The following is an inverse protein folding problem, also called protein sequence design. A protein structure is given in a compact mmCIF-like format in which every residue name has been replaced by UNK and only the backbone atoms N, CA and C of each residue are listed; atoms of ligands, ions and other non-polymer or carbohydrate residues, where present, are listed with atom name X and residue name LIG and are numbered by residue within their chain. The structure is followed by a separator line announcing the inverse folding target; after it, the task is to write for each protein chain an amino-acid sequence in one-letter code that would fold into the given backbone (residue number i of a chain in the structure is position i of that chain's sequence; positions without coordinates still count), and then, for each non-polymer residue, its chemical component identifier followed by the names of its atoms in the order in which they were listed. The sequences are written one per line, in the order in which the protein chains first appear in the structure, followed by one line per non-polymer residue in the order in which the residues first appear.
data_IF_843450779763
#
_entry.id   IF_843450779763
#
_cell.length_a   1.000
_cell.length_b   1.000
_cell.length_c   1.000
_cell.angle_alpha   90.00
_cell.angle_beta   90.00
_cell.angle_gamma   90.00
#
_symmetry.space_group_name_H-M   'P 1'
#
loop_
_entity.id
_entity.type
_entity.pdbx_description
1 polymer ?
#
# COMPACT_ATOMS: atom_id res chain seq x y z
N UNK A 1 28.11 -48.21 7.06
CA UNK A 1 28.45 -47.01 7.40
C UNK A 1 28.56 -45.59 6.57
N UNK A 2 28.99 -45.28 5.73
CA UNK A 2 28.93 -44.04 4.42
C UNK A 2 27.80 -43.75 4.35
N UNK A 3 26.77 -44.48 3.70
CA UNK A 3 25.74 -44.07 3.19
C UNK A 3 24.34 -44.11 4.55
N UNK A 4 24.82 -44.42 5.35
CA UNK A 4 23.88 -44.44 6.61
C UNK A 4 24.18 -42.63 6.74
N UNK A 5 25.27 -42.50 7.05
CA UNK A 5 25.92 -40.73 7.24
C UNK A 5 25.75 -39.93 6.56
N UNK A 6 25.81 -40.15 4.37
CA UNK A 6 24.99 -39.69 3.89
C UNK A 6 23.52 -39.16 3.93
N UNK A 7 22.95 -40.28 4.24
CA UNK A 7 21.30 -40.15 4.14
C UNK A 7 21.05 -38.95 5.78
N UNK A 8 21.78 -39.35 6.46
CA UNK A 8 21.54 -38.56 7.95
C UNK A 8 21.57 -36.50 7.48
N UNK A 9 22.92 -36.45 7.08
CA UNK A 9 23.24 -35.09 6.12
C UNK A 9 22.22 -34.23 5.59
N UNK A 10 21.71 -34.95 3.89
CA UNK A 10 20.75 -34.61 3.62
C UNK A 10 19.28 -34.66 4.60
N UNK A 11 18.52 -35.43 5.52
CA UNK A 11 17.61 -35.03 5.70
C UNK A 11 17.83 -33.47 6.85
N UNK A 12 19.05 -33.72 7.59
CA UNK A 12 19.46 -32.24 8.42
C UNK A 12 19.13 -30.80 7.52
N UNK A 13 20.03 -30.97 6.14
CA UNK A 13 20.00 -30.07 5.26
C UNK A 13 18.64 -29.89 4.76
N UNK A 14 17.89 -30.56 4.49
CA UNK A 14 16.48 -30.27 4.10
C UNK A 14 15.32 -30.15 5.36
N UNK A 15 15.90 -30.36 6.40
CA UNK A 15 15.09 -29.64 7.76
C UNK A 15 15.89 -28.30 7.68
N UNK A 16 16.84 -28.04 7.87
CA UNK A 16 17.36 -26.63 7.69
C UNK A 16 16.63 -25.61 6.76
N UNK A 17 17.32 -26.34 5.65
CA UNK A 17 15.69 -25.20 4.45
C UNK A 17 14.73 -25.14 4.30
N UNK A 18 13.70 -25.97 4.94
CA UNK A 18 12.63 -25.74 4.95
C UNK A 18 12.36 -25.64 6.14
N UNK A 19 13.13 -25.06 7.03
CA UNK A 19 13.03 -24.54 8.55
C UNK A 19 13.36 -23.04 8.37
N UNK A 20 14.30 -22.73 7.31
CA UNK A 20 15.36 -21.52 7.19
C UNK A 20 13.91 -20.91 5.97
N UNK A 21 13.30 -21.70 5.34
CA UNK A 21 12.11 -21.19 4.30
C UNK A 21 11.09 -20.96 4.84
N UNK A 22 10.52 -21.87 5.82
CA UNK A 22 9.68 -21.49 7.08
C UNK A 22 9.76 -20.13 7.90
N UNK A 23 10.80 -19.65 8.27
CA UNK A 23 11.14 -18.82 9.17
C UNK A 23 11.13 -17.66 8.38
N UNK A 24 11.60 -17.52 7.08
CA UNK A 24 12.31 -16.43 6.09
C UNK A 24 10.83 -15.80 5.72
N UNK A 25 9.59 -16.46 5.37
CA UNK A 25 8.01 -16.46 4.92
C UNK A 25 7.22 -15.83 6.08
N UNK A 26 7.76 -14.48 6.31
CA UNK A 26 6.83 -13.69 7.20
C UNK A 26 5.45 -12.96 7.09
N UNK A 27 4.92 -13.88 5.53
CA UNK A 27 3.66 -13.66 4.80
C UNK A 27 2.66 -15.00 5.27
N UNK A 28 3.16 -15.77 5.94
CA UNK A 28 2.54 -16.93 6.67
C UNK A 28 2.19 -16.16 7.62
N UNK A 29 2.45 -15.77 8.52
CA UNK A 29 2.01 -14.81 9.42
C UNK A 29 1.02 -13.87 9.43
N UNK A 30 0.46 -13.16 8.29
CA UNK A 30 -0.46 -12.35 8.04
C UNK A 30 -1.71 -13.27 8.04
N UNK A 31 -2.72 -13.00 8.79
CA UNK A 31 -4.15 -13.22 9.49
C UNK A 31 -5.15 -13.37 7.74
N UNK A 32 -6.03 -14.10 7.66
CA UNK A 32 -7.02 -13.44 7.25
C UNK A 32 -7.75 -12.26 7.18
N UNK A 33 -8.05 -11.93 6.46
CA UNK A 33 -8.64 -10.32 6.44
C UNK A 33 -10.29 -10.79 6.83
N UNK A 34 -10.72 -9.28 7.94
CA UNK A 34 -12.22 -9.21 7.84
C UNK A 34 -12.32 -7.71 7.41
N UNK A 35 -13.59 -8.11 6.79
CA UNK A 35 -14.99 -7.30 5.96
C UNK A 35 -15.38 -6.27 6.87
N UNK A 36 -15.68 -6.84 7.66
CA UNK A 36 -16.89 -6.16 7.95
C UNK A 36 -16.51 -5.82 9.91
N UNK A 37 -16.96 -4.56 10.49
CA UNK A 37 -16.77 -3.75 12.07
C UNK A 37 -15.43 -3.25 12.41
N UNK A 38 -14.71 -2.65 10.79
CA UNK A 38 -13.75 -2.50 10.64
C UNK A 38 -13.39 -0.90 11.41
N UNK A 39 -12.34 -0.40 11.78
CA UNK A 39 -12.26 0.70 12.78
C UNK A 39 -12.59 2.17 12.70
N UNK A 40 -12.35 2.11 10.96
CA UNK A 40 -12.97 3.67 10.76
C UNK A 40 -14.28 2.81 10.01
N UNK A 41 -15.14 4.83 10.29
CA UNK A 41 -16.33 4.89 9.28
C UNK A 41 -15.97 5.48 7.59
N UNK A 42 -16.46 5.09 7.23
CA UNK A 42 -16.90 4.99 5.40
C UNK A 42 -18.26 5.79 5.20
N UNK A 43 -17.96 6.91 4.47
CA UNK A 43 -19.29 7.42 4.03
C UNK A 43 -19.27 8.52 2.74
N UNK A 44 -19.89 7.94 1.52
CA UNK A 44 -19.45 7.81 0.60
C UNK A 44 -18.19 7.79 -0.08
N UNK A 45 -17.64 9.22 -0.25
CA UNK A 45 -15.77 9.10 -0.91
C UNK A 45 -15.06 9.99 0.38
N UNK A 46 -15.75 9.16 1.74
CA UNK A 46 -14.84 10.30 3.09
C UNK A 46 -14.45 8.60 3.95
N UNK A 47 -13.24 9.11 4.44
CA UNK A 47 -13.12 8.39 5.46
C UNK A 47 -13.12 9.22 6.91
N UNK A 48 -13.88 9.05 7.85
CA UNK A 48 -13.70 9.22 9.47
C UNK A 48 -12.69 8.34 10.26
N UNK A 49 -11.94 8.76 10.47
CA UNK A 49 -11.00 8.38 11.56
C UNK A 49 -10.96 8.96 13.07
N UNK A 50 -11.77 8.31 13.78
CA UNK A 50 -11.48 8.95 15.01
C UNK A 50 -10.51 8.62 16.49
N UNK A 51 -9.64 7.17 15.98
CA UNK A 51 -8.26 6.74 15.95
C UNK A 51 -7.50 7.66 15.43
N UNK A 52 -6.53 7.33 16.45
CA UNK A 52 -4.55 7.73 15.84
C UNK A 52 -4.67 7.49 14.13
N UNK A 53 -4.24 8.25 13.50
CA UNK A 53 -4.73 9.54 13.67
C UNK A 53 -5.65 10.33 13.19
N UNK A 54 -6.45 10.91 14.08
CA UNK A 54 -7.47 12.01 13.99
C UNK A 54 -7.73 12.73 12.78
N UNK A 55 -8.14 12.04 12.00
CA UNK A 55 -8.00 12.25 10.20
C UNK A 55 -9.63 12.55 9.64
N UNK A 56 -9.90 13.11 8.70
CA UNK A 56 -11.24 13.38 7.77
C UNK A 56 -10.17 12.83 5.88
N UNK A 57 -10.42 12.35 5.46
CA UNK A 57 -10.05 11.87 4.05
C UNK A 57 -11.33 12.23 3.35
N UNK A 58 -11.34 13.33 2.54
CA UNK A 58 -12.08 13.24 1.47
C UNK A 58 -11.56 13.12 0.10
N UNK A 59 -12.11 12.24 -0.74
CA UNK A 59 -11.56 11.14 -1.90
C UNK A 59 -12.65 12.40 -3.10
N UNK A 60 -11.73 12.32 -4.34
CA UNK A 60 -12.56 13.19 -5.10
C UNK A 60 -13.83 12.46 -6.36
N UNK A 61 -15.38 13.20 -6.24
CA UNK A 61 -16.31 12.44 -6.46
C UNK A 61 -16.00 10.67 -7.96
N UNK A 62 -15.08 11.24 -8.79
CA UNK A 62 -14.79 10.27 -9.54
C UNK A 62 -14.29 9.13 -8.88
N UNK A 63 -13.66 8.99 -7.37
CA UNK A 63 -13.29 7.66 -6.56
C UNK A 63 -14.67 6.93 -6.06
N UNK A 64 -14.88 5.86 -6.07
CA UNK A 64 -15.67 4.94 -5.98
C UNK A 64 -15.14 4.44 -4.72
N UNK A 65 -15.44 4.10 -3.28
CA UNK A 65 -15.68 2.83 -2.42
C UNK A 65 -15.65 1.71 -2.79
N UNK A 66 -14.58 1.37 -3.00
CA UNK A 66 -14.40 -0.77 -3.20
C UNK A 66 -14.53 -1.41 -1.84
N UNK A 67 -14.41 -1.61 -0.76
CA UNK A 67 -14.15 -2.02 0.24
C UNK A 67 -12.75 -1.70 1.43
N UNK A 68 -13.26 -2.23 2.37
CA UNK A 68 -12.32 -2.18 3.18
C UNK A 68 -11.95 -2.94 3.86
N UNK A 69 -10.60 -3.32 4.68
CA UNK A 69 -10.18 -4.59 5.32
C UNK A 69 -9.13 -5.05 6.73
N UNK A 70 -9.37 -5.67 7.26
CA UNK A 70 -8.44 -5.68 8.66
C UNK A 70 -7.67 -6.58 8.69
N UNK A 71 -6.63 -6.44 9.27
CA UNK A 71 -5.57 -8.00 9.34
C UNK A 71 -4.54 -7.75 9.82
N UNK A 72 -3.58 -8.68 11.01
CA UNK A 72 -2.41 -9.03 11.46
C UNK A 72 -1.31 -8.95 10.32
N UNK A 73 -0.80 -8.21 9.81
CA UNK A 73 0.33 -8.24 8.58
C UNK A 73 1.71 -8.71 9.45
N UNK A 74 2.15 -9.70 8.81
CA UNK A 74 3.68 -10.38 9.44
C UNK A 74 3.46 -10.64 10.69
N UNK A 75 2.08 -10.94 11.20
CA UNK A 75 2.26 -11.17 13.03
C UNK A 75 3.00 -10.40 14.03
N UNK A 76 2.71 -8.83 13.00
CA UNK A 76 3.68 -7.96 14.12
C UNK A 76 2.93 -6.19 14.11
N UNK A 77 1.91 -6.34 12.64
CA UNK A 77 1.10 -4.98 13.15
C UNK A 77 -0.09 -5.07 12.86
N UNK A 78 -1.25 -4.44 13.24
CA UNK A 78 -2.20 -4.60 12.92
C UNK A 78 -2.73 -3.66 11.98
N UNK A 79 -3.20 -4.15 10.96
CA UNK A 79 -3.72 -3.00 9.86
C UNK A 79 -4.62 -3.30 9.05
N UNK A 80 -5.46 -1.91 8.64
CA UNK A 80 -6.57 -1.63 8.25
C UNK A 80 -6.44 -0.73 6.82
N UNK A 81 -6.95 -1.40 5.89
CA UNK A 81 -7.04 -0.90 4.42
C UNK A 81 -8.44 -0.23 3.99
N UNK A 82 -8.12 1.03 3.06
CA UNK A 82 -9.69 0.99 1.93
C UNK A 82 -9.01 1.38 0.59
N UNK A 83 -10.20 0.97 0.27
CA UNK A 83 -9.82 1.59 -1.23
C UNK A 83 -10.60 2.09 -1.75
N UNK A 84 -10.65 3.48 -2.50
CA UNK A 84 -11.16 3.96 -3.33
C UNK A 84 -10.85 4.36 -4.87
N UNK A 85 -11.62 3.89 -5.62
CA UNK A 85 -10.68 3.54 -7.23
C UNK A 85 -11.82 4.60 -8.46
N UNK A 86 -10.98 5.10 -9.76
CA UNK A 86 -11.71 5.02 -10.89
C UNK A 86 -11.12 4.55 -11.66
N UNK A 87 -12.22 3.59 -12.48
CA UNK A 87 -12.19 2.47 -13.00
C UNK A 87 -12.92 3.05 -14.60
N UNK A 88 -12.71 2.23 -15.60
CA UNK A 88 -13.54 2.10 -16.69
C UNK A 88 -14.61 1.29 -16.60
N UNK A 89 -15.50 1.08 -18.02
CA UNK A 89 -16.47 0.28 -17.76
C UNK A 89 -16.45 -1.01 -18.08
N UNK A 90 -14.87 -1.60 -17.89
CA UNK A 90 -14.81 -2.54 -17.78
C UNK A 90 -13.94 -3.35 -17.04
N UNK A 91 -14.34 -2.57 -15.81
CA UNK A 91 -13.79 -2.72 -14.32
C UNK A 91 -12.51 -2.52 -14.70
N UNK A 92 -11.19 -1.60 -15.55
CA UNK A 92 -10.16 -1.40 -15.93
C UNK A 92 -10.17 -0.58 -14.63
N UNK A 93 -8.95 -0.78 -14.04
CA UNK A 93 -8.58 0.71 -12.97
C UNK A 93 -7.42 1.28 -13.49
N UNK A 94 -8.18 2.59 -13.51
CA UNK A 94 -7.51 3.72 -14.02
C UNK A 94 -6.30 4.61 -13.23
N UNK A 95 -7.34 4.72 -11.75
CA UNK A 95 -6.82 5.42 -10.65
C UNK A 95 -6.50 4.44 -9.23
N UNK A 96 -6.29 4.13 -8.27
CA UNK A 96 -6.48 3.23 -6.65
C UNK A 96 -5.79 4.72 -6.22
N UNK A 97 -6.43 4.74 -4.89
CA UNK A 97 -6.24 5.52 -3.80
C UNK A 97 -6.55 3.82 -2.43
N UNK A 98 -5.44 3.42 -2.24
CA UNK A 98 -5.51 2.58 -1.47
C UNK A 98 -4.91 3.59 0.18
N UNK A 99 -5.87 3.34 1.24
CA UNK A 99 -5.33 4.27 2.43
C UNK A 99 -5.05 2.67 3.29
N UNK A 100 -3.80 3.13 4.31
CA UNK A 100 -3.41 2.24 4.98
C UNK A 100 -2.98 2.66 6.49
N UNK A 101 -3.88 2.29 7.37
CA UNK A 101 -3.65 2.71 8.82
C UNK A 101 -2.53 1.03 9.60
N UNK A 102 -1.74 1.61 9.84
CA UNK A 102 -1.01 0.75 10.38
C UNK A 102 -0.50 0.61 11.93
N UNK A 103 -0.28 -0.43 12.69
CA UNK A 103 -0.01 0.21 14.49
C UNK A 103 1.10 -1.15 14.32
N UNK A 104 1.94 -1.48 14.94
CA UNK A 104 2.97 -2.53 15.72
C UNK A 104 2.13 -2.85 16.65
N UNK A 105 2.01 -4.32 17.00
CA UNK A 105 1.19 -4.91 17.72
C UNK A 105 1.68 -4.67 19.29
N UNK A 106 1.22 -4.26 20.60
CA UNK A 106 2.03 -3.83 21.73
C UNK A 106 3.12 -4.71 22.07
N UNK A 107 3.26 -5.64 21.99
CA UNK A 107 4.25 -6.47 22.54
C UNK A 107 5.70 -6.56 21.39
N UNK A 108 5.54 -5.51 20.39
CA UNK A 108 6.53 -5.28 19.16
C UNK A 108 6.95 -4.18 19.51
N UNK A 109 8.47 -3.62 20.07
CA UNK A 109 8.97 -1.95 19.74
C UNK A 109 10.11 -2.52 18.97
N UNK A 110 9.09 -1.98 17.76
CA UNK A 110 9.91 -1.64 16.64
C UNK A 110 9.15 -0.48 16.37
N UNK A 111 9.67 0.44 15.40
CA UNK A 111 9.82 2.06 14.95
C UNK A 111 9.94 2.00 13.47
N UNK A 112 9.25 2.54 12.76
CA UNK A 112 9.26 2.97 11.37
C UNK A 112 10.18 4.14 10.95
N UNK A 113 11.49 4.21 10.17
CA UNK A 113 11.63 5.06 9.31
C UNK A 113 11.60 5.08 8.60
N UNK A 114 11.50 6.58 7.91
CA UNK A 114 11.30 7.53 6.49
C UNK A 114 12.73 8.29 6.33
N UNK A 115 13.66 8.42 7.22
CA UNK A 115 14.55 9.47 7.10
C UNK A 115 15.42 9.65 6.04
N UNK A 116 15.49 8.29 4.84
CA UNK A 116 15.74 8.55 3.69
C UNK A 116 14.88 8.81 2.92
N UNK A 117 13.92 8.91 3.02
CA UNK A 117 12.88 9.83 1.97
C UNK A 117 12.85 11.14 1.67
N UNK A 118 13.32 11.73 0.64
CA UNK A 118 13.94 13.09 0.45
C UNK A 118 12.67 14.02 0.17
N UNK A 119 11.64 13.15 -0.41
CA UNK A 119 10.34 14.59 -0.54
C UNK A 119 9.26 14.11 0.62
N UNK A 120 8.67 15.47 0.27
CA UNK A 120 7.50 15.74 0.97
C UNK A 120 6.41 16.06 0.29
N UNK A 121 4.89 15.80 0.76
CA UNK A 121 4.27 16.29 0.16
C UNK A 121 2.94 17.00 1.53
N UNK A 122 2.32 17.77 1.64
CA UNK A 122 1.25 18.45 2.42
C UNK A 122 0.23 18.29 1.96
N UNK A 123 -0.81 17.59 2.33
CA UNK A 123 -2.50 17.58 2.63
C UNK A 123 -2.79 18.06 3.82
N UNK A 124 -3.66 19.46 3.54
CA UNK A 124 -4.16 20.11 4.81
C UNK A 124 -3.07 20.25 5.42
N UNK A 125 -3.61 19.84 7.02
CA UNK A 125 -2.29 20.22 8.18
C UNK A 125 -1.12 18.90 8.42
N UNK A 126 -1.13 17.93 7.29
CA UNK A 126 -0.69 16.42 7.40
C UNK A 126 0.66 16.30 6.22
N UNK A 127 2.29 16.73 6.75
CA UNK A 127 2.85 16.44 6.07
C UNK A 127 3.40 15.23 6.05
N UNK A 128 3.25 14.51 4.76
CA UNK A 128 3.60 13.19 4.43
C UNK A 128 5.19 12.75 4.19
N UNK A 129 6.16 11.65 4.47
CA UNK A 129 7.07 11.47 3.36
C UNK A 129 6.28 11.06 2.35
N UNK A 130 6.99 11.04 1.35
CA UNK A 130 6.66 10.76 0.10
C UNK A 130 7.90 10.43 -1.03
N UNK A 131 7.50 9.19 -1.55
CA UNK A 131 8.19 8.81 -2.68
C UNK A 131 7.51 8.26 -4.05
N UNK A 132 8.44 8.55 -5.38
CA UNK A 132 7.41 8.23 -6.70
C UNK A 132 8.03 7.32 -7.44
N UNK A 133 7.11 5.93 -8.01
CA UNK A 133 8.04 5.66 -8.93
C UNK A 133 7.04 4.93 -9.70
N UNK A 134 7.86 4.40 -11.32
CA UNK A 134 7.43 4.39 -12.21
C UNK A 134 7.35 2.64 -12.18
N UNK A 135 6.43 1.72 -12.68
CA UNK A 135 6.64 0.50 -13.25
C UNK A 135 5.65 -0.66 -13.72
N UNK A 136 6.36 -1.50 -14.82
CA UNK A 136 5.43 -2.09 -15.03
C UNK A 136 4.73 -3.25 -14.23
N UNK A 137 3.52 -3.38 -14.09
CA UNK A 137 2.94 -4.60 -13.51
C UNK A 137 2.67 -5.92 -14.40
N UNK A 138 3.28 -6.82 -13.90
CA UNK A 138 3.39 -8.31 -14.30
C UNK A 138 2.23 -8.67 -13.59
N UNK A 139 1.07 -9.47 -14.42
CA UNK A 139 0.07 -9.54 -13.51
C UNK A 139 0.30 -11.67 -12.99
N UNK A 140 1.31 -11.48 -13.82
CA UNK A 140 1.61 -13.41 -14.06
C UNK A 140 2.54 -13.47 -13.20
N UNK A 141 3.81 -12.52 -12.48
CA UNK A 141 4.31 -12.75 -10.91
C UNK A 141 3.89 -12.96 -10.25
N UNK A 142 3.44 -14.43 -9.78
CA UNK A 142 3.35 -14.56 -8.25
C UNK A 142 4.33 -13.91 -6.86
N UNK A 143 3.05 -12.46 -6.49
CA UNK A 143 3.82 -11.72 -5.66
C UNK A 143 3.53 -12.99 -3.96
N UNK A 144 4.46 -12.16 -3.71
CA UNK A 144 4.37 -13.29 -1.99
C UNK A 144 3.16 -13.25 -1.37
N UNK A 145 3.10 -14.17 -0.94
CA UNK A 145 1.73 -14.36 -0.22
C UNK A 145 1.54 -13.43 1.41
N UNK A 146 0.69 -13.10 1.41
CA UNK A 146 0.40 -12.72 3.09
C UNK A 146 1.26 -10.72 2.89
N UNK A 147 1.78 -10.56 2.08
CA UNK A 147 2.19 -9.33 1.68
C UNK A 147 0.53 -8.04 1.72
N UNK A 148 1.15 -6.84 2.19
CA UNK A 148 -0.37 -5.79 2.07
C UNK A 148 -0.70 -5.86 0.45
N UNK A 149 0.21 -5.67 0.04
CA UNK A 149 0.10 -5.47 -1.64
C UNK A 149 -1.13 -6.51 -2.32
N UNK A 150 -0.66 -7.69 -1.55
CA UNK A 150 -1.17 -9.17 -1.88
C UNK A 150 -2.59 -8.99 -1.38
N UNK A 151 -3.05 -8.89 -0.10
CA UNK A 151 -4.01 -8.65 0.38
C UNK A 151 -4.98 -7.34 -0.75
N UNK A 152 -4.23 -6.18 -1.03
CA UNK A 152 -4.77 -4.89 -1.63
C UNK A 152 -5.44 -5.74 -2.96
N UNK A 153 -4.41 -6.55 -3.63
CA UNK A 153 -4.82 -6.81 -4.96
C UNK A 153 -6.02 -8.18 -5.16
N UNK A 154 -5.90 -9.21 -3.70
CA UNK A 154 -7.33 -9.93 -3.76
C UNK A 154 -7.94 -9.64 -3.76
N UNK A 155 -8.68 -8.31 -2.65
CA UNK A 155 -9.30 -7.21 -2.39
C UNK A 155 -9.85 -6.87 -4.00
N UNK A 156 -9.81 -6.37 -4.42
CA UNK A 156 -9.84 -5.28 -5.83
C UNK A 156 -10.54 -6.46 -6.84
N UNK A 157 -9.93 -7.87 -7.00
CA UNK A 157 -9.94 -8.97 -7.92
C UNK A 157 -11.31 -9.64 -7.18
N UNK A 158 -11.33 -9.70 -5.96
CA UNK A 158 -12.85 -9.98 -5.50
C UNK A 158 -13.54 -9.44 -5.79
N UNK A 159 -13.75 -7.86 -6.10
CA UNK A 159 -14.61 -7.38 -6.39
C UNK A 159 -14.72 -6.99 -8.00
N UNK A 160 -14.12 -8.12 -9.00
CA UNK A 160 -13.72 -7.51 -10.25
C UNK A 160 -13.23 -6.62 -10.73
N UNK A 161 -12.04 -5.98 -10.66
CA UNK A 161 -11.28 -5.38 -10.86
C UNK A 161 -9.94 -5.50 -11.45
N UNK A 162 -9.35 -4.93 -12.58
CA UNK A 162 -8.01 -5.31 -13.09
C UNK A 162 -7.22 -4.14 -12.72
N UNK A 163 -5.24 -4.34 -12.14
CA UNK A 163 -4.77 -3.12 -12.03
C UNK A 163 -4.57 -2.93 -13.08
N UNK A 164 -4.10 -1.26 -13.31
CA UNK A 164 -3.18 -1.10 -14.72
C UNK A 164 -1.76 -1.63 -15.03
N UNK A 165 -2.02 -1.81 -16.42
CA UNK A 165 -0.35 -2.89 -15.85
C UNK A 165 0.89 -1.64 -16.55
N UNK A 166 0.64 -0.39 -16.64
CA UNK A 166 1.73 0.66 -16.38
C UNK A 166 1.20 1.71 -15.60
N UNK A 167 2.16 1.77 -14.58
CA UNK A 167 1.89 2.31 -13.11
C UNK A 167 3.05 3.85 -13.05
N UNK A 168 2.04 4.35 -12.59
CA UNK A 168 2.74 5.59 -12.04
C UNK A 168 2.18 5.68 -10.17
N UNK A 169 3.62 5.49 -9.77
CA UNK A 169 2.76 4.89 -8.12
C UNK A 169 3.35 6.33 -7.42
N UNK A 170 2.92 6.36 -6.58
CA UNK A 170 3.41 7.77 -5.06
C UNK A 170 2.90 7.13 -3.74
N UNK A 171 3.39 6.65 -2.92
CA UNK A 171 3.24 6.13 -1.56
C UNK A 171 3.06 7.44 -0.58
N UNK A 172 2.87 7.80 0.54
CA UNK A 172 2.34 8.76 1.12
C UNK A 172 2.52 8.42 2.96
N UNK A 173 3.28 8.73 3.31
CA UNK A 173 3.32 8.25 4.96
C UNK A 173 3.56 9.45 6.23
N UNK A 174 2.61 9.37 6.60
CA UNK A 174 2.60 10.20 8.35
C UNK A 174 2.49 9.06 9.11
N UNK A 175 3.79 10.04 10.00
CA UNK A 175 3.91 9.40 10.78
C UNK A 175 3.26 9.81 12.63
N UNK A 176 2.22 9.15 12.66
CA UNK A 176 1.60 9.60 13.98
C UNK A 176 1.37 10.65 15.35
N UNK A 177 3.09 9.64 15.65
CA UNK A 177 3.59 10.25 16.47
C UNK A 177 5.26 10.20 16.71
N UNK A 178 6.10 10.32 17.82
CA UNK A 178 7.44 10.71 17.94
C UNK A 178 8.12 9.15 18.08
N UNK A 179 6.85 8.41 18.71
CA UNK A 179 7.12 6.97 18.71
C UNK A 179 7.44 5.96 17.51
N UNK A 180 6.45 6.87 16.50
CA UNK A 180 6.97 6.04 15.01
C UNK A 180 6.55 4.56 15.24
N UNK A 181 5.70 4.41 15.94
CA UNK A 181 4.92 2.72 15.45
C UNK A 181 3.81 2.74 15.35
N UNK A 182 3.11 3.71 14.69
CA UNK A 182 2.05 3.73 13.63
C UNK A 182 2.10 4.77 12.38
N UNK A 183 1.51 4.24 11.79
CA UNK A 183 1.42 5.19 10.11
C UNK A 183 0.24 5.37 10.07
N UNK A 184 -0.28 6.30 8.74
CA UNK A 184 -1.28 6.47 7.74
C UNK A 184 -0.60 6.65 6.53
N UNK A 185 -0.19 5.30 6.12
CA UNK A 185 -0.05 5.26 4.64
C UNK A 185 -1.37 5.18 3.34
N UNK A 186 -0.57 5.82 2.24
CA UNK A 186 -2.09 6.43 1.18
C UNK A 186 -1.00 5.91 0.16
N UNK A 187 -1.55 5.39 -0.62
CA UNK A 187 -0.87 4.74 -1.50
C UNK A 187 -1.69 5.00 -3.23
N UNK A 188 -0.94 5.84 -3.75
CA UNK A 188 -1.86 6.61 -5.02
C UNK A 188 -1.08 5.58 -6.21
N UNK A 189 -1.80 5.00 -7.08
CA UNK A 189 -1.96 4.44 -8.47
C UNK A 189 -2.16 4.58 -9.35
N UNK A 190 -1.75 5.30 -10.73
CA UNK A 190 -2.41 5.80 -11.71
C UNK A 190 -1.92 5.09 -12.83
N UNK A 191 -2.87 4.90 -13.66
CA UNK A 191 -2.08 4.17 -15.35
C UNK A 191 -1.26 5.28 -16.05
N UNK A 192 -0.62 5.13 -16.09
CA UNK A 192 0.86 6.14 -16.89
C UNK A 192 0.12 6.18 -18.48
N UNK A 193 -0.76 5.45 -18.99
CA UNK A 193 -0.99 6.23 -20.33
C UNK A 193 -2.06 7.96 -20.49
N UNK A 194 -2.13 7.84 -18.62
CA UNK A 194 -2.72 9.44 -19.02
C UNK A 194 -1.95 10.09 -19.16
N UNK A 195 -0.66 9.93 -18.89
CA UNK A 195 0.70 10.83 -19.33
C UNK A 195 1.40 10.70 -20.45
N UNK A 196 0.59 9.99 -21.25
CA UNK A 196 1.09 9.36 -22.57
C UNK A 196 2.29 8.77 -22.63
N UNK A 197 2.81 7.88 -21.95
CA UNK A 197 3.99 7.29 -21.52
C UNK A 197 3.79 5.92 -21.31
N UNK A 198 4.95 5.02 -21.19
CA UNK A 198 5.04 3.34 -20.51
C UNK A 198 5.95 3.64 -19.59
N UNK A 199 6.21 2.83 -18.21
CA UNK A 199 7.23 2.63 -17.55
C UNK A 199 8.80 2.27 -18.39
N UNK A 200 8.88 1.60 -19.40
CA UNK A 200 9.95 1.48 -20.36
C UNK A 200 10.58 2.92 -20.60
N UNK A 201 9.70 3.76 -21.58
CA UNK A 201 9.69 4.84 -21.90
C UNK A 201 10.74 5.83 -20.61
N UNK A 202 9.93 5.82 -19.71
CA UNK A 202 10.34 7.08 -18.57
C UNK A 202 11.54 6.63 -17.23
N UNK A 203 11.67 4.95 -17.24
CA UNK A 203 13.09 4.88 -17.20
C UNK A 203 13.98 5.46 -16.95
N UNK A 204 14.92 5.22 -16.49
CA UNK A 204 16.89 6.03 -16.17
C UNK A 204 17.12 5.74 -17.80
N UNK A 205 17.00 4.95 -18.69
CA UNK A 205 17.63 5.30 -20.18
C UNK A 205 16.24 4.84 -20.91
N UNK A 206 15.05 5.49 -20.96
CA UNK A 206 14.34 5.58 -21.31
C UNK A 206 13.61 6.77 -22.33
N UNK A 207 13.49 6.38 -23.66
CA UNK A 207 13.58 7.64 -24.78
C UNK A 207 12.73 8.80 -24.44
N UNK A 208 11.99 8.60 -22.95
CA UNK A 208 11.20 9.80 -22.24
C UNK A 208 11.68 10.22 -20.91
N UNK A 209 12.97 9.58 -20.38
CA UNK A 209 13.12 9.88 -19.17
C UNK A 209 13.41 11.23 -19.02
N UNK A 210 13.94 11.94 -19.83
CA UNK A 210 13.82 13.90 -19.13
C UNK A 210 12.16 14.05 -18.82
N UNK A 211 11.15 13.39 -19.22
CA UNK A 211 9.89 14.11 -18.73
C UNK A 211 9.81 13.66 -17.19
N UNK A 212 10.28 12.70 -16.83
CA UNK A 212 10.27 12.22 -15.59
C UNK A 212 9.66 13.15 -14.43
N UNK A 213 10.62 14.35 -14.14
CA UNK A 213 10.79 15.45 -13.15
C UNK A 213 8.89 15.69 -13.29
N UNK A 214 8.57 16.07 -14.65
CA UNK A 214 7.18 16.74 -14.93
C UNK A 214 5.81 15.30 -14.55
N UNK A 215 6.13 14.62 -14.78
CA UNK A 215 5.66 13.42 -14.50
C UNK A 215 5.30 13.31 -13.05
N UNK A 216 6.39 12.66 -12.17
CA UNK A 216 6.19 12.99 -11.07
C UNK A 216 5.70 14.09 -10.20
N UNK A 217 6.02 15.23 -10.61
CA UNK A 217 5.32 16.45 -10.54
C UNK A 217 3.70 16.82 -10.47
N UNK A 218 3.18 16.15 -11.67
CA UNK A 218 2.08 16.11 -11.99
C UNK A 218 1.29 15.10 -11.46
N UNK A 219 1.67 13.99 -10.93
CA UNK A 219 1.21 12.65 -10.00
C UNK A 219 0.71 13.17 -8.74
N UNK A 220 1.93 13.84 -8.37
CA UNK A 220 1.64 14.56 -6.74
C UNK A 220 0.73 15.69 -7.03
N UNK A 221 0.34 16.62 -8.00
CA UNK A 221 -0.49 17.79 -8.38
C UNK A 221 -1.73 16.82 -8.30
N UNK A 222 -2.20 15.77 -8.87
CA UNK A 222 -3.29 15.27 -9.04
C UNK A 222 -3.49 14.89 -7.60
N UNK A 223 -2.67 14.12 -6.92
CA UNK A 223 -3.25 13.90 -5.29
C UNK A 223 -3.88 15.11 -4.76
N UNK A 224 -3.40 15.89 -4.73
CA UNK A 224 -3.54 17.16 -3.79
C UNK A 224 -4.97 17.57 -4.54
N UNK A 225 -5.05 17.71 -5.72
CA UNK A 225 -6.51 17.84 -6.37
C UNK A 225 -7.35 16.98 -6.28
N UNK A 226 -7.01 15.92 -5.59
CA UNK A 226 -8.18 14.25 -5.83
C UNK A 226 -8.20 13.74 -4.32
N UNK A 227 -7.19 14.92 -3.45
CA UNK A 227 -7.05 14.06 -1.93
C UNK A 227 -7.60 15.08 -1.08
N UNK A 228 -8.27 15.42 0.08
CA UNK A 228 -8.06 16.43 1.11
C UNK A 228 -7.86 15.47 2.26
N UNK A 229 -6.82 15.94 3.15
CA UNK A 229 -6.76 15.36 4.35
C UNK A 229 -6.99 16.74 5.61
N UNK A 230 -7.75 16.27 6.31
CA UNK A 230 -8.07 17.81 7.23
C UNK A 230 -8.54 16.96 8.56
N UNK A 231 -7.96 17.67 10.09
CA UNK A 231 -8.54 17.39 11.16
C UNK A 231 -9.68 17.10 11.12
N UNK A 232 -10.28 15.86 12.35
CA UNK A 232 -11.52 15.83 12.58
C UNK A 232 -12.06 17.12 12.70
N UNK A 233 -13.42 18.02 12.65
CA UNK A 233 -13.57 18.93 13.03
C UNK A 233 -13.76 18.44 14.75
N UNK A 234 -13.54 19.78 15.32
CA UNK A 234 -14.07 19.54 16.93
C UNK A 234 -15.05 19.27 17.47
N UNK A 235 -16.38 19.65 17.02
CA UNK A 235 -17.68 19.98 17.34
C UNK A 235 -18.72 18.72 16.07
N UNK A 236 -18.47 17.53 16.31
CA UNK A 236 -19.69 16.59 16.07
C UNK A 236 -19.91 15.79 17.65
N UNK A 237 -21.29 16.10 17.64
CA UNK A 237 -21.84 16.13 18.39
C UNK A 237 -22.21 14.48 19.07
#
# INVERSE_FOLDING_TARGET
MKKILIGAVVVIVAAVAIAHWYFSDRGRFTTAPQYTELGREVDGNVIRSTYDPPVMLTFADEFGFVGGQQFILYGVADTEQYFFVEADEQNQLRSVYWVQFEAYLPEKNYSYNYDDSPLRVQLGEYEFFTDTEFFEFDPDKKRRRGTDGAMARQLLAQHGFSWPRQVAYARMVYLTDDARNKELMIIFMDDLSRYGVTADQIGADGPASARRPQIEQALLQRIQETLKAVPLPTDSP
#
